data_IF_606270858905
#
_entry.id   IF_606270858905
#
_cell.length_a   1.000
_cell.length_b   1.000
_cell.length_c   1.000
_cell.angle_alpha   90.00
_cell.angle_beta   90.00
_cell.angle_gamma   90.00
#
_symmetry.space_group_name_H-M   'P 1'
#
loop_
_entity.id
_entity.type
_entity.pdbx_description
1 polymer ?
#
# COMPACT_ATOMS: atom_id res chain seq x y z
N UNK A 1 -27.63 -22.20 -11.34
CA UNK A 1 -27.23 -22.27 -12.91
C UNK A 1 -28.87 -21.66 -13.53
N UNK A 2 -28.42 -20.14 -13.68
CA UNK A 2 -29.13 -19.15 -14.54
C UNK A 2 -29.74 -19.30 -15.75
N UNK A 3 -30.89 -20.46 -16.20
CA UNK A 3 -31.03 -20.06 -18.06
C UNK A 3 -32.13 -19.35 -18.41
N UNK A 4 -31.99 -18.76 -19.08
CA UNK A 4 -32.94 -17.81 -19.70
C UNK A 4 -32.71 -17.58 -21.21
N UNK A 5 -33.94 -17.77 -21.72
CA UNK A 5 -34.37 -18.08 -23.54
C UNK A 5 -33.40 -17.34 -24.40
N UNK A 6 -33.33 -15.92 -23.94
CA UNK A 6 -32.66 -14.88 -25.39
C UNK A 6 -31.79 -13.99 -23.87
N UNK A 7 -30.16 -13.96 -24.85
CA UNK A 7 -29.56 -12.86 -24.31
C UNK A 7 -30.30 -11.59 -23.85
N UNK A 8 -31.16 -10.44 -24.85
CA UNK A 8 -32.07 -9.62 -24.82
C UNK A 8 -32.92 -9.39 -23.43
N UNK A 9 -33.46 -10.40 -22.80
CA UNK A 9 -33.84 -10.74 -21.54
C UNK A 9 -33.03 -10.41 -20.49
N UNK A 10 -32.09 -11.44 -20.54
CA UNK A 10 -30.71 -10.86 -19.38
C UNK A 10 -30.61 -9.22 -19.29
N UNK A 11 -30.00 -8.34 -20.57
CA UNK A 11 -29.58 -7.34 -21.08
C UNK A 11 -31.20 -6.13 -20.43
N UNK A 12 -32.10 -6.58 -20.51
CA UNK A 12 -33.45 -5.81 -20.27
C UNK A 12 -33.15 -6.11 -18.86
N UNK A 13 -33.27 -7.32 -17.92
CA UNK A 13 -33.36 -6.96 -16.60
C UNK A 13 -32.05 -6.41 -15.71
N UNK A 14 -30.46 -6.90 -16.71
CA UNK A 14 -29.50 -5.91 -15.83
C UNK A 14 -29.88 -4.46 -15.95
N UNK A 15 -30.03 -3.68 -17.11
CA UNK A 15 -30.72 -2.66 -17.88
C UNK A 15 -31.27 -2.01 -16.83
N UNK A 16 -32.30 -2.57 -16.32
CA UNK A 16 -33.68 -2.39 -15.70
C UNK A 16 -33.62 -2.13 -13.50
N UNK A 17 -32.78 -3.13 -13.24
CA UNK A 17 -32.78 -3.63 -12.18
C UNK A 17 -31.19 -3.43 -11.88
N UNK A 18 -30.11 -2.69 -12.49
CA UNK A 18 -28.60 -2.60 -12.33
C UNK A 18 -27.99 -3.96 -11.32
N UNK A 19 -28.26 -5.30 -11.83
CA UNK A 19 -27.56 -5.79 -10.86
C UNK A 19 -27.48 -6.94 -12.44
N UNK A 20 -27.08 -8.30 -11.97
CA UNK A 20 -26.77 -9.31 -12.97
C UNK A 20 -28.00 -9.84 -12.87
N UNK A 21 -28.27 -10.97 -13.79
CA UNK A 21 -28.80 -11.57 -13.92
C UNK A 21 -29.53 -13.02 -12.81
N UNK A 22 -28.15 -13.21 -12.23
CA UNK A 22 -28.15 -13.91 -11.08
C UNK A 22 -28.23 -13.32 -9.94
N UNK A 23 -27.38 -12.15 -9.44
CA UNK A 23 -27.75 -11.91 -8.37
C UNK A 23 -29.12 -11.52 -8.15
N UNK A 24 -29.96 -11.35 -9.05
CA UNK A 24 -31.21 -10.94 -9.43
C UNK A 24 -32.04 -12.08 -9.13
N UNK A 25 -32.03 -13.58 -9.44
CA UNK A 25 -32.58 -14.42 -9.26
C UNK A 25 -31.85 -15.16 -7.52
N UNK A 26 -30.85 -14.62 -6.95
CA UNK A 26 -30.60 -15.22 -5.80
C UNK A 26 -31.30 -14.56 -4.60
N UNK A 27 -31.34 -12.94 -5.22
CA UNK A 27 -32.90 -12.22 -4.23
C UNK A 27 -33.66 -12.75 -4.06
N UNK A 28 -34.07 -12.97 -5.26
CA UNK A 28 -35.76 -13.59 -5.26
C UNK A 28 -35.97 -14.85 -4.73
N UNK A 29 -34.98 -15.79 -4.81
CA UNK A 29 -35.08 -17.01 -4.29
C UNK A 29 -35.04 -16.59 -2.26
N UNK A 30 -34.13 -15.74 -1.58
CA UNK A 30 -33.38 -15.20 -1.01
C UNK A 30 -35.01 -14.62 -0.10
N UNK A 31 -35.70 -14.26 -1.08
CA UNK A 31 -36.93 -13.19 -0.67
C UNK A 31 -37.86 -14.04 -0.64
N UNK A 32 -37.79 -15.09 -0.91
CA UNK A 32 -38.83 -16.34 -1.23
C UNK A 32 -39.16 -17.33 -0.09
N UNK A 33 -36.97 -17.52 0.57
CA UNK A 33 -36.73 -18.18 1.67
C UNK A 33 -37.56 -16.92 2.89
N UNK A 34 -36.87 -15.84 2.92
CA UNK A 34 -36.86 -14.93 4.18
C UNK A 34 -37.16 -13.84 4.30
N UNK A 35 -37.93 -13.36 3.18
CA UNK A 35 -39.03 -12.43 3.13
C UNK A 35 -38.50 -10.93 3.21
N UNK A 36 -39.20 -10.04 2.81
CA UNK A 36 -38.20 -8.54 3.21
C UNK A 36 -37.32 -8.45 3.72
N UNK A 37 -36.99 -9.32 4.88
CA UNK A 37 -36.04 -9.04 5.91
C UNK A 37 -34.96 -9.34 5.26
N UNK A 38 -34.30 -11.16 4.73
CA UNK A 38 -33.63 -11.46 4.26
C UNK A 38 -32.77 -10.49 2.98
N UNK A 39 -33.99 -9.66 1.83
CA UNK A 39 -33.67 -8.88 0.92
C UNK A 39 -33.09 -7.75 1.18
N UNK A 40 -33.52 -6.86 2.83
CA UNK A 40 -32.86 -5.90 3.44
C UNK A 40 -31.49 -6.22 3.69
N UNK A 41 -31.02 -7.30 4.42
CA UNK A 41 -30.21 -7.94 5.06
C UNK A 41 -29.05 -8.09 3.94
N UNK A 42 -29.46 -8.42 2.81
CA UNK A 42 -28.45 -8.78 1.71
C UNK A 42 -28.09 -7.51 1.13
N UNK A 43 -29.02 -6.54 0.56
CA UNK A 43 -28.77 -5.44 0.56
C UNK A 43 -27.49 -4.40 1.03
N UNK A 44 -28.31 -4.20 2.69
CA UNK A 44 -27.38 -3.80 3.83
C UNK A 44 -25.76 -4.30 3.57
N UNK A 45 -25.49 -5.52 3.20
CA UNK A 45 -24.11 -6.25 3.52
C UNK A 45 -23.46 -6.23 1.71
N UNK A 46 -24.60 -5.52 0.80
CA UNK A 46 -23.57 -4.97 -0.34
C UNK A 46 -23.39 -3.94 -0.27
N UNK A 47 -24.00 -3.03 -0.10
CA UNK A 47 -23.69 -1.47 0.84
C UNK A 47 -23.01 -1.30 2.03
N UNK A 48 -22.64 -2.33 2.52
CA UNK A 48 -21.28 -1.94 3.38
C UNK A 48 -19.93 -2.89 2.82
N UNK A 49 -19.92 -3.45 2.50
CA UNK A 49 -18.92 -4.35 1.44
C UNK A 49 -18.16 -2.84 0.34
N UNK A 50 -19.50 -2.92 -0.38
CA UNK A 50 -19.32 -1.56 -1.34
C UNK A 50 -18.59 -0.12 -1.08
N UNK A 51 -19.26 0.10 -0.21
CA UNK A 51 -18.39 1.09 0.66
C UNK A 51 -17.45 1.15 1.45
N UNK A 52 -16.80 0.18 2.01
CA UNK A 52 -15.96 -0.27 2.83
C UNK A 52 -14.45 -0.54 1.26
N UNK A 53 -14.75 -1.51 0.34
CA UNK A 53 -14.18 -0.77 -1.05
C UNK A 53 -13.82 0.34 -1.45
N UNK A 54 -15.00 1.24 -1.47
CA UNK A 54 -14.44 2.17 -2.22
C UNK A 54 -13.64 3.53 -1.09
N UNK A 55 -13.85 3.30 0.08
CA UNK A 55 -12.86 3.78 0.85
C UNK A 55 -11.40 3.39 0.76
N UNK A 56 -11.12 2.10 0.86
CA UNK A 56 -9.99 1.50 0.74
C UNK A 56 -9.09 2.49 -0.42
N UNK A 57 -10.14 2.08 -1.50
CA UNK A 57 -9.57 2.49 -2.89
C UNK A 57 -9.52 4.04 -2.87
N UNK A 58 -10.22 5.03 -2.21
CA UNK A 58 -10.24 6.78 -1.89
C UNK A 58 -8.68 6.69 -0.53
N UNK A 59 -8.54 5.94 -0.19
CA UNK A 59 -7.34 5.84 0.91
C UNK A 59 -5.84 5.72 -0.26
N UNK A 60 -5.95 4.60 -0.64
CA UNK A 60 -5.14 4.18 -1.36
C UNK A 60 -4.24 5.30 -2.53
N UNK A 61 -5.56 5.83 -3.20
CA UNK A 61 -5.50 7.05 -3.92
C UNK A 61 -4.77 8.38 -3.36
N UNK A 62 -5.37 8.51 -2.37
CA UNK A 62 -4.82 9.90 -1.38
C UNK A 62 -3.60 9.93 -0.80
N UNK A 63 -3.31 8.57 -0.45
CA UNK A 63 -1.90 8.47 0.58
C UNK A 63 -0.26 8.67 -1.06
N UNK A 64 -1.31 7.67 -2.40
CA UNK A 64 -0.19 8.01 -3.64
C UNK A 64 0.02 9.47 -3.85
N UNK A 65 -0.62 10.43 -4.00
CA UNK A 65 -0.48 11.51 -4.08
C UNK A 65 -0.20 12.33 -3.49
N UNK A 66 -0.51 12.12 -1.76
CA UNK A 66 0.19 12.69 -0.65
C UNK A 66 1.56 12.26 -1.00
N UNK A 67 2.07 11.85 -0.41
CA UNK A 67 3.46 10.46 -0.63
C UNK A 67 4.44 11.51 -2.21
N UNK A 68 3.72 11.44 -3.31
CA UNK A 68 4.57 12.19 -4.31
C UNK A 68 4.73 13.56 -3.76
N UNK A 69 3.24 14.50 -3.93
CA UNK A 69 3.36 15.95 -3.73
C UNK A 69 4.56 16.49 -2.43
N UNK A 70 4.42 15.57 -1.60
CA UNK A 70 5.93 15.71 -0.43
C UNK A 70 7.42 15.57 -1.37
N UNK A 71 7.30 14.54 -2.23
CA UNK A 71 8.53 14.43 -3.13
C UNK A 71 8.90 15.32 -4.06
N UNK A 72 7.76 15.94 -4.66
CA UNK A 72 8.25 17.04 -5.94
C UNK A 72 8.42 18.25 -5.19
N UNK A 73 7.86 18.70 -3.63
CA UNK A 73 8.39 19.99 -3.18
C UNK A 73 9.65 19.68 -2.89
N UNK A 74 10.20 18.57 -2.47
CA UNK A 74 11.99 18.51 -2.55
C UNK A 74 12.62 18.32 -3.90
N UNK A 75 12.59 17.38 -4.60
CA UNK A 75 13.10 16.74 -5.61
C UNK A 75 11.79 16.74 -6.91
N UNK A 76 12.46 17.25 -8.63
CA UNK A 76 11.75 17.60 -9.76
C UNK A 76 11.17 15.78 -9.88
N UNK A 77 10.59 15.06 -9.33
CA UNK A 77 9.79 13.57 -9.69
C UNK A 77 8.98 13.44 -10.29
N UNK A 78 8.35 13.30 -11.09
CA UNK A 78 7.79 12.64 -12.25
C UNK A 78 6.62 11.79 -11.97
N UNK A 79 6.66 10.86 -11.28
CA UNK A 79 6.47 9.44 -10.97
C UNK A 79 6.82 9.31 -9.70
N UNK A 80 5.93 8.20 -8.57
CA UNK A 80 6.74 7.49 -7.75
C UNK A 80 6.86 6.19 -7.94
N UNK A 81 8.40 5.86 -7.91
CA UNK A 81 9.08 4.48 -8.12
C UNK A 81 9.10 3.82 -6.85
N UNK A 82 8.08 2.69 -6.59
CA UNK A 82 8.16 2.00 -5.46
C UNK A 82 9.00 0.45 -5.54
N UNK A 83 9.07 0.37 -6.67
CA UNK A 83 10.22 -0.80 -7.20
C UNK A 83 12.16 -0.38 -7.16
N UNK A 84 12.98 -1.16 -5.98
CA UNK A 84 13.88 -0.81 -6.10
C UNK A 84 14.03 0.83 -5.55
N UNK A 85 12.96 1.08 -5.09
CA UNK A 85 13.45 2.32 -4.14
C UNK A 85 14.55 2.80 -4.43
N UNK A 86 15.44 2.11 -3.70
CA UNK A 86 16.53 2.50 -3.22
C UNK A 86 17.46 2.85 -4.69
N UNK A 87 17.59 2.20 -5.49
CA UNK A 87 18.41 2.40 -6.84
C UNK A 87 17.73 3.96 -7.55
N UNK A 88 16.42 3.94 -7.62
CA UNK A 88 15.56 4.75 -8.31
C UNK A 88 15.28 6.05 -7.94
N UNK A 89 15.35 5.70 -6.32
CA UNK A 89 15.16 7.19 -5.44
C UNK A 89 15.95 7.47 -4.82
N UNK A 90 16.79 7.14 -3.87
CA UNK A 90 17.33 7.24 -3.15
C UNK A 90 19.23 7.74 -4.11
N UNK A 91 19.74 6.57 -4.81
CA UNK A 91 20.74 6.85 -5.17
C UNK A 91 20.91 7.71 -6.22
N UNK A 92 19.58 8.47 -6.75
CA UNK A 92 19.62 9.84 -7.70
C UNK A 92 19.04 11.09 -7.51
N UNK A 93 18.36 11.28 -5.93
CA UNK A 93 17.74 12.09 -5.43
C UNK A 93 18.50 12.58 -3.98
N UNK A 94 19.78 11.65 -3.57
CA UNK A 94 19.56 11.34 -2.00
C UNK A 94 18.37 11.47 -1.28
N UNK A 95 17.56 11.19 -1.38
CA UNK A 95 16.76 11.27 -0.40
C UNK A 95 15.83 9.88 0.04
N UNK A 96 15.67 10.13 1.23
CA UNK A 96 14.88 9.20 2.06
C UNK A 96 13.75 9.02 2.69
N UNK A 97 12.99 8.14 3.46
CA UNK A 97 11.96 8.35 4.38
C UNK A 97 12.63 8.10 5.97
N UNK A 98 12.17 8.71 6.62
CA UNK A 98 12.37 8.53 7.65
C UNK A 98 10.79 8.36 8.67
N UNK A 99 11.05 7.67 9.37
CA UNK A 99 10.25 6.98 10.31
C UNK A 99 8.86 6.48 9.92
N UNK A 100 9.08 5.29 8.64
CA UNK A 100 7.93 5.06 7.93
C UNK A 100 7.63 3.37 8.92
N UNK A 101 5.84 3.46 8.96
CA UNK A 101 5.31 2.52 9.97
C UNK A 101 5.24 1.07 9.79
N UNK A 102 5.70 0.78 8.36
CA UNK A 102 5.56 -0.57 7.40
C UNK A 102 6.87 -0.93 7.63
N UNK A 103 7.56 -2.22 7.50
CA UNK A 103 8.76 -2.71 7.25
C UNK A 103 9.25 -2.66 5.81
N UNK A 104 8.28 -2.08 4.80
CA UNK A 104 9.24 -2.31 3.51
C UNK A 104 8.30 -0.79 3.11
N UNK A 105 8.77 0.03 2.10
CA UNK A 105 8.15 1.32 1.66
C UNK A 105 7.34 0.62 0.19
N UNK A 106 6.21 0.24 0.13
CA UNK A 106 5.84 -0.51 -1.29
C UNK A 106 4.62 0.29 -1.69
N UNK A 107 3.99 0.36 -2.78
CA UNK A 107 2.72 0.82 -3.16
C UNK A 107 1.53 0.92 -2.27
N UNK A 108 0.65 1.92 -2.42
CA UNK A 108 -0.34 1.64 -1.63
C UNK A 108 -1.51 0.46 -1.99
N UNK A 109 -1.41 0.17 -3.49
CA UNK A 109 -2.39 -1.06 -3.94
C UNK A 109 -1.93 -1.49 -3.63
N UNK A 110 -0.45 -2.15 -2.94
CA UNK A 110 -0.46 -3.10 -2.31
C UNK A 110 -0.58 -3.70 -0.72
N UNK A 111 -1.08 -2.48 -0.16
CA UNK A 111 -1.14 -2.69 1.06
C UNK A 111 -3.07 -3.03 1.10
N UNK A 112 -3.44 -4.24 1.87
CA UNK A 112 -4.50 -4.90 2.15
C UNK A 112 -5.17 -4.36 3.17
N UNK A 113 -4.79 -4.04 4.40
CA UNK A 113 -5.58 -3.39 5.38
C UNK A 113 -5.67 -2.24 5.20
N UNK A 114 -6.82 -1.43 6.04
CA UNK A 114 -7.60 -0.50 5.48
C UNK A 114 -6.95 0.09 6.52
N UNK A 115 -7.01 -0.21 8.19
CA UNK A 115 -6.19 0.10 9.05
C UNK A 115 -4.93 0.79 9.11
N UNK A 116 -3.99 -0.23 8.09
CA UNK A 116 -2.65 0.43 7.86
C UNK A 116 -2.76 1.31 7.21
N UNK A 117 -3.70 1.61 6.09
CA UNK A 117 -3.60 2.77 5.14
C UNK A 117 -4.05 4.26 5.77
N UNK A 118 -4.67 4.03 6.98
CA UNK A 118 -5.25 5.15 7.59
C UNK A 118 -4.16 5.68 8.92
N UNK A 119 -3.24 4.13 8.74
CA UNK A 119 -2.05 5.35 10.26
C UNK A 119 -1.35 5.45 9.16
N UNK A 120 -0.99 5.13 7.70
CA UNK A 120 0.46 5.39 7.03
C UNK A 120 -0.44 7.10 6.62
N UNK A 121 -1.32 6.79 6.45
CA UNK A 121 -2.17 8.52 5.93
C UNK A 121 -2.22 9.71 7.03
N UNK A 122 -2.16 9.61 8.07
CA UNK A 122 -2.12 9.71 9.57
C UNK A 122 -0.64 10.34 10.00
N UNK A 123 0.58 9.40 9.34
CA UNK A 123 1.76 9.75 9.51
C UNK A 123 2.51 10.72 8.55
N UNK A 124 2.05 10.04 7.76
CA UNK A 124 2.52 11.35 6.53
C UNK A 124 1.59 12.87 6.42
N UNK A 125 0.84 12.89 7.11
CA UNK A 125 0.02 14.04 7.34
C UNK A 125 0.39 14.99 8.45
N UNK A 126 0.55 14.08 9.99
CA UNK A 126 1.06 14.39 11.37
C UNK A 126 2.69 15.09 10.69
N UNK A 127 3.28 14.27 9.98
CA UNK A 127 4.89 14.94 9.49
C UNK A 127 5.57 13.64 10.51
N UNK A 128 5.11 12.80 10.87
CA UNK A 128 5.71 11.89 11.54
C UNK A 128 6.55 10.86 10.71
N UNK A 129 5.62 10.74 9.23
CA UNK A 129 6.79 10.19 8.34
C UNK A 129 7.00 11.24 7.19
N UNK A 130 8.00 11.57 7.02
CA UNK A 130 8.65 12.10 6.28
C UNK A 130 9.56 12.07 5.13
N UNK A 131 10.01 12.98 4.07
CA UNK A 131 11.48 12.90 3.10
C UNK A 131 12.06 13.49 3.60
N UNK A 132 13.62 12.70 4.13
CA UNK A 132 14.90 13.53 4.28
C UNK A 132 15.72 13.61 3.15
N UNK A 133 16.44 14.37 2.91
CA UNK A 133 17.62 14.44 1.80
C UNK A 133 18.80 13.84 2.75
N UNK A 134 19.73 12.74 2.71
CA UNK A 134 20.49 12.44 3.03
C UNK A 134 21.86 13.38 2.70
N UNK A 135 22.40 14.04 3.45
CA UNK A 135 24.17 14.64 3.69
C UNK A 135 25.13 14.09 2.72
N UNK A 136 25.85 14.82 2.06
CA UNK A 136 26.82 14.07 0.94
C UNK A 136 27.42 12.78 2.14
N UNK A 137 28.03 13.08 3.42
CA UNK A 137 28.21 11.67 4.49
C UNK A 137 27.58 10.91 4.52
N UNK A 138 26.07 10.91 4.60
CA UNK A 138 25.26 9.91 4.93
C UNK A 138 24.97 9.06 3.80
N UNK A 139 25.13 10.28 2.70
CA UNK A 139 24.91 8.95 1.36
C UNK A 139 26.17 8.44 1.01
N UNK A 140 27.52 9.07 1.37
CA UNK A 140 28.44 8.03 1.34
C UNK A 140 28.59 6.48 2.19
N UNK A 141 28.32 6.66 3.36
CA UNK A 141 28.14 5.43 4.50
C UNK A 141 26.71 4.55 3.84
N UNK A 142 25.56 5.44 3.47
CA UNK A 142 24.50 4.47 2.46
C UNK A 142 24.85 3.52 1.28
N UNK A 143 25.78 4.11 0.38
CA UNK A 143 26.47 3.87 -0.79
C UNK A 143 27.59 2.58 -0.40
N UNK A 144 28.52 2.39 0.85
CA UNK A 144 29.16 1.67 1.13
C UNK A 144 28.71 0.27 1.74
N UNK A 145 27.33 0.69 2.46
CA UNK A 145 26.36 -0.19 3.24
C UNK A 145 25.85 -0.90 2.24
N UNK A 146 25.01 -0.54 1.12
CA UNK A 146 24.67 -0.65 -0.52
C UNK A 146 25.84 -1.71 -1.16
N UNK A 147 26.97 -1.47 -1.14
CA UNK A 147 27.71 -2.20 -1.89
C UNK A 147 28.13 -3.50 -1.23
N UNK A 148 28.20 -3.24 0.37
CA UNK A 148 28.56 -4.87 1.27
C UNK A 148 27.39 -5.45 1.05
N UNK A 149 25.97 -5.31 1.28
CA UNK A 149 25.26 -5.85 0.82
C UNK A 149 24.79 -6.76 -0.47
N UNK A 150 24.96 -5.68 -1.58
CA UNK A 150 25.74 -6.33 -3.03
C UNK A 150 27.03 -7.47 -3.30
N UNK A 151 27.90 -7.13 -2.34
CA UNK A 151 28.76 -8.10 -1.74
C UNK A 151 28.29 -9.56 -1.33
N UNK A 152 27.78 -9.27 -0.07
CA UNK A 152 27.26 -10.56 0.76
C UNK A 152 26.64 -11.96 -0.25
N UNK A 153 25.88 -10.71 -0.67
CA UNK A 153 24.38 -11.39 -1.71
C UNK A 153 25.54 -12.59 -2.88
N UNK A 154 26.39 -11.72 -3.32
CA UNK A 154 27.19 -12.87 -4.92
C UNK A 154 28.01 -13.97 -3.71
N UNK A 155 28.65 -13.41 -2.46
CA UNK A 155 29.22 -14.15 -1.99
C UNK A 155 28.87 -15.67 -0.80
N UNK A 156 27.69 -15.53 -0.95
CA UNK A 156 26.43 -16.79 0.02
C UNK A 156 26.14 -17.50 -0.97
N UNK A 157 25.95 -18.91 -1.54
CA UNK A 157 24.82 -19.21 -1.87
C UNK A 157 25.05 -20.93 -1.03
N UNK A 158 24.33 -21.13 0.14
CA UNK A 158 23.24 -21.88 0.66
C UNK A 158 23.09 -21.65 1.67
N UNK A 159 21.69 -21.52 1.79
CA UNK A 159 20.85 -22.41 2.42
C UNK A 159 18.99 -22.08 2.21
N UNK A 160 18.64 -22.81 1.81
CA UNK A 160 17.43 -22.62 1.64
C UNK A 160 16.49 -22.53 2.63
N UNK A 161 15.66 -21.57 3.35
CA UNK A 161 14.66 -21.25 3.59
C UNK A 161 13.76 -19.92 3.33
N UNK A 162 12.39 -19.77 2.61
CA UNK A 162 12.11 -18.81 2.39
C UNK A 162 11.46 -18.16 3.41
N UNK A 163 12.11 -16.76 3.69
CA UNK A 163 11.45 -15.83 4.31
C UNK A 163 12.31 -14.58 3.95
N UNK A 164 11.74 -14.38 3.07
CA UNK A 164 12.30 -12.45 2.01
C UNK A 164 12.54 -11.11 3.12
N UNK A 165 14.02 -11.99 3.81
CA UNK A 165 14.02 -10.56 4.83
C UNK A 165 15.10 -9.27 4.26
N UNK A 166 14.43 -8.54 3.55
CA UNK A 166 14.60 -7.50 3.61
C UNK A 166 15.18 -6.71 4.54
N UNK A 167 16.28 -6.47 4.60
CA UNK A 167 16.55 -5.86 6.43
C UNK A 167 16.10 -3.98 6.06
N UNK A 168 15.21 -3.49 7.07
CA UNK A 168 15.09 -2.62 7.11
C UNK A 168 16.23 -1.44 7.45
N UNK A 169 16.96 -0.88 6.80
CA UNK A 169 17.90 0.29 7.39
C UNK A 169 17.94 1.12 7.76
N UNK A 170 16.30 1.32 8.09
CA UNK A 170 15.89 2.60 9.20
C UNK A 170 15.71 2.31 10.84
N UNK A 171 15.87 1.17 10.64
CA UNK A 171 16.77 1.01 12.46
C UNK A 171 18.61 0.77 12.95
N UNK A 172 19.24 0.58 11.60
CA UNK A 172 20.87 0.40 12.22
C UNK A 172 21.48 1.87 11.68
N UNK A 173 20.86 2.76 10.56
CA UNK A 173 20.97 3.98 10.99
C UNK A 173 21.06 5.21 12.13
N UNK A 174 20.39 4.63 13.16
CA UNK A 174 20.13 5.30 14.58
C UNK A 174 21.01 4.65 15.43
N UNK A 175 20.97 3.20 15.57
CA UNK A 175 22.16 2.86 16.69
C UNK A 175 23.22 3.55 16.62
N UNK A 176 23.71 4.58 15.39
CA UNK A 176 25.32 4.93 15.74
C UNK A 176 24.65 6.38 16.15
N UNK A 177 23.48 6.87 16.60
CA UNK A 177 23.39 8.27 16.86
C UNK A 177 23.29 8.19 18.23
N UNK A 178 23.03 7.13 18.85
CA UNK A 178 22.52 6.77 20.39
C UNK A 178 23.62 6.83 21.11
N UNK A 179 25.00 6.00 20.82
CA UNK A 179 26.14 5.91 21.14
C UNK A 179 26.89 7.15 21.04
N UNK A 180 26.58 7.79 20.56
CA UNK A 180 27.41 9.16 20.05
C UNK A 180 26.78 10.59 21.24
N UNK A 181 25.70 10.17 21.59
CA UNK A 181 25.00 11.47 22.36
C UNK A 181 25.11 11.70 24.07
N UNK A 182 26.12 10.63 24.30
CA UNK A 182 26.60 10.62 25.58
C UNK A 182 27.97 11.04 26.34
N UNK A 183 28.21 12.15 25.26
CA UNK A 183 29.09 12.84 26.01
C UNK A 183 29.30 14.52 25.49
N UNK A 184 28.73 15.18 26.23
CA UNK A 184 28.79 16.33 26.32
C UNK A 184 27.20 17.57 26.80
N UNK A 185 27.36 17.73 27.66
CA UNK A 185 26.07 18.65 28.54
C UNK A 185 26.13 18.39 29.80
#
# INVERSE_FOLDING_TARGET
LVFYSNQCLADYLEMTTKTSVENYVVHMEGFMISGIEGTLLFHMLILVIGNHVQQTLQLKARISKLVLAKAISLVPIKCMVYQNFEENITAKYHLTIINYLLKRFCCPSDISSKSELELLLHAWKSGATYWEYLSDEEFRQWETMQFNVKMAEMCGNNDNNGDDAHINITDHAYAARDEAGLHHG
#
